data_IF_838609629158
#
_entry.id   IF_838609629158
#
_cell.length_a   1.000
_cell.length_b   1.000
_cell.length_c   1.000
_cell.angle_alpha   90.00
_cell.angle_beta   90.00
_cell.angle_gamma   90.00
#
_symmetry.space_group_name_H-M   'P 1'
#
loop_
_entity.id
_entity.type
_entity.pdbx_description
1 polymer ?
#
# COMPACT_ATOMS: atom_id res chain seq x y z
N UNK A 1 -37.60 -29.69 2.97
CA UNK A 1 -36.31 -28.98 4.10
C UNK A 1 -35.16 -28.53 3.54
N UNK A 2 -34.52 -29.26 3.00
CA UNK A 2 -32.85 -28.95 2.16
C UNK A 2 -33.00 -28.17 1.58
N UNK A 3 -33.75 -28.18 0.52
CA UNK A 3 -34.03 -26.96 -0.86
C UNK A 3 -34.23 -25.64 -0.25
N UNK A 4 -34.81 -25.09 0.44
CA UNK A 4 -35.16 -23.99 1.29
C UNK A 4 -33.11 -23.14 1.89
N UNK A 5 -33.21 -23.94 2.59
CA UNK A 5 -31.67 -23.97 3.29
C UNK A 5 -30.52 -23.95 1.90
N UNK A 6 -30.81 -24.30 1.21
CA UNK A 6 -29.55 -24.52 -0.16
C UNK A 6 -29.84 -22.79 -0.76
N UNK A 7 -31.12 -23.17 -0.96
CA UNK A 7 -31.52 -21.60 -1.83
C UNK A 7 -31.02 -20.88 -0.93
N UNK A 8 -31.65 -20.29 0.76
CA UNK A 8 -31.32 -19.26 1.67
C UNK A 8 -29.99 -19.48 1.57
N UNK A 9 -28.80 -20.08 1.61
CA UNK A 9 -27.26 -20.09 1.49
C UNK A 9 -26.73 -19.20 0.36
N UNK A 10 -27.49 -20.06 -0.98
CA UNK A 10 -27.23 -19.61 -2.16
C UNK A 10 -27.43 -17.54 -2.48
N UNK A 11 -29.05 -17.35 -2.05
CA UNK A 11 -28.95 -15.90 -1.72
C UNK A 11 -27.84 -14.81 -0.94
N UNK A 12 -27.65 -15.83 0.02
CA UNK A 12 -26.85 -15.22 1.56
C UNK A 12 -25.32 -14.73 0.64
N UNK A 13 -24.83 -15.86 0.14
CA UNK A 13 -23.80 -16.26 -0.89
C UNK A 13 -23.79 -14.74 -1.86
N UNK A 14 -25.00 -14.67 -2.97
CA UNK A 14 -24.73 -14.27 -3.82
C UNK A 14 -24.75 -12.45 -3.55
N UNK A 15 -25.60 -12.20 -2.02
CA UNK A 15 -25.65 -10.36 -1.14
C UNK A 15 -24.17 -10.49 -1.06
N UNK A 16 -23.80 -11.54 -0.20
CA UNK A 16 -22.17 -11.26 0.33
C UNK A 16 -20.87 -11.06 -1.21
N UNK A 17 -21.36 -11.50 -1.94
CA UNK A 17 -20.27 -11.07 -3.01
C UNK A 17 -20.87 -9.91 -4.29
N UNK A 18 -22.11 -9.58 -3.88
CA UNK A 18 -22.37 -8.03 -4.08
C UNK A 18 -22.06 -6.97 -3.38
N UNK A 19 -21.49 -6.83 -2.14
CA UNK A 19 -21.46 -6.35 -1.00
C UNK A 19 -19.77 -5.90 -1.17
N UNK A 20 -19.18 -5.93 -2.42
CA UNK A 20 -18.12 -4.97 -2.52
C UNK A 20 -18.23 -3.94 -2.92
N UNK A 21 -18.10 -3.28 -1.59
CA UNK A 21 -18.32 -2.02 -2.05
C UNK A 21 -17.28 -1.12 -2.31
N UNK A 22 -17.11 -0.69 -3.44
CA UNK A 22 -16.21 0.22 -4.61
C UNK A 22 -16.06 1.14 -3.40
N UNK A 23 -14.83 1.86 -3.21
CA UNK A 23 -14.59 3.04 -2.75
C UNK A 23 -15.12 4.31 -2.99
N UNK A 24 -15.70 5.38 -1.82
CA UNK A 24 -15.94 6.28 -2.14
C UNK A 24 -15.08 7.30 -3.78
N UNK A 25 -13.69 6.92 -3.29
CA UNK A 25 -13.08 7.11 -4.77
C UNK A 25 -13.21 6.84 -6.31
N UNK A 26 -13.76 5.44 -6.13
CA UNK A 26 -13.98 4.55 -7.25
C UNK A 26 -15.41 5.14 -7.46
N UNK A 27 -16.44 5.73 -7.09
CA UNK A 27 -17.52 6.20 -7.71
C UNK A 27 -17.27 7.56 -8.32
N UNK A 28 -16.23 7.85 -8.02
CA UNK A 28 -15.68 9.59 -8.39
C UNK A 28 -15.98 9.72 -10.13
N UNK A 29 -16.99 9.91 -10.94
CA UNK A 29 -17.04 10.03 -12.29
C UNK A 29 -15.65 10.48 -13.23
N UNK A 30 -14.88 11.88 -12.57
CA UNK A 30 -13.60 11.71 -12.86
C UNK A 30 -12.24 11.18 -12.98
N UNK A 31 -12.82 10.72 -11.87
CA UNK A 31 -11.35 8.92 -12.11
C UNK A 31 -12.03 8.22 -13.12
N UNK A 32 -13.26 7.57 -13.08
CA UNK A 32 -13.88 6.63 -13.75
C UNK A 32 -13.48 6.88 -15.41
N UNK A 33 -14.20 8.33 -15.78
CA UNK A 33 -13.64 8.40 -17.28
C UNK A 33 -11.98 8.98 -17.43
N UNK A 34 -11.42 8.92 -16.86
CA UNK A 34 -9.73 9.24 -16.96
C UNK A 34 -9.41 7.96 -17.19
N UNK A 35 -9.17 7.03 -15.93
CA UNK A 35 -9.09 5.39 -16.28
C UNK A 35 -9.30 5.11 -17.63
N UNK A 36 -10.78 5.30 -18.09
CA UNK A 36 -10.88 4.69 -19.42
C UNK A 36 -10.45 5.40 -20.44
N UNK A 37 -10.44 6.33 -20.27
CA UNK A 37 -9.62 7.48 -21.15
C UNK A 37 -8.10 6.98 -21.46
N UNK A 38 -7.58 6.38 -20.15
CA UNK A 38 -6.22 6.39 -20.20
C UNK A 38 -5.92 4.91 -20.80
N UNK A 39 -6.59 3.66 -20.28
CA UNK A 39 -6.42 2.38 -20.72
C UNK A 39 -7.05 2.44 -22.10
N UNK A 40 -7.75 2.95 -22.97
CA UNK A 40 -8.26 3.37 -23.93
C UNK A 40 -6.46 3.90 -25.16
N UNK A 41 -6.37 4.61 -24.72
CA UNK A 41 -4.78 5.68 -25.35
C UNK A 41 -3.78 4.95 -24.91
N UNK A 42 -3.65 4.17 -24.00
CA UNK A 42 -1.79 3.73 -23.63
C UNK A 42 -2.12 2.35 -23.24
N UNK A 43 -2.98 1.56 -23.22
CA UNK A 43 -2.68 0.04 -23.04
C UNK A 43 -3.38 -0.75 -24.11
N UNK A 44 -3.97 -0.08 -25.53
CA UNK A 44 -4.31 -0.64 -26.81
C UNK A 44 -2.89 -0.96 -27.74
N UNK A 45 -2.67 -1.95 -27.94
CA UNK A 45 -1.83 -2.37 -29.11
C UNK A 45 -0.53 -1.61 -28.98
N UNK A 46 0.05 -0.50 -30.20
CA UNK A 46 1.47 0.47 -29.98
C UNK A 46 1.35 1.24 -28.47
N UNK A 47 0.83 1.24 -27.59
CA UNK A 47 0.91 1.93 -26.97
C UNK A 47 1.27 1.35 -25.55
N UNK A 48 0.97 -0.04 -25.79
CA UNK A 48 1.48 -1.50 -24.50
C UNK A 48 2.69 -1.68 -24.69
N UNK A 49 2.89 -1.53 -25.99
CA UNK A 49 4.21 -1.90 -26.42
C UNK A 49 5.01 -0.69 -25.83
N UNK A 50 5.02 0.50 -26.42
CA UNK A 50 6.07 1.70 -25.73
C UNK A 50 5.73 2.12 -24.19
N UNK A 51 4.46 1.74 -23.57
CA UNK A 51 4.60 1.31 -21.99
C UNK A 51 6.29 0.45 -21.87
N UNK A 52 5.85 -0.98 -21.80
CA UNK A 52 6.61 -1.84 -21.56
C UNK A 52 8.11 -1.41 -21.81
N UNK A 53 8.29 -1.10 -22.88
CA UNK A 53 9.62 -0.75 -23.69
C UNK A 53 10.22 0.62 -22.14
N UNK A 54 9.82 1.69 -21.40
CA UNK A 54 9.71 2.59 -20.54
C UNK A 54 9.60 1.77 -19.35
N UNK A 55 8.52 1.06 -19.27
CA UNK A 55 8.35 0.56 -18.08
C UNK A 55 9.69 0.41 -17.16
N UNK A 56 10.39 1.06 -16.20
CA UNK A 56 11.72 0.93 -14.99
C UNK A 56 11.26 -0.54 -14.27
N UNK A 57 12.59 -1.46 -14.31
CA UNK A 57 12.65 -2.63 -13.86
C UNK A 57 12.31 -2.96 -12.82
N UNK A 58 12.43 -2.18 -11.74
CA UNK A 58 11.26 -2.42 -10.26
C UNK A 58 9.71 -1.96 -10.51
N UNK A 59 8.89 -1.77 -11.26
CA UNK A 59 7.68 -1.52 -11.92
C UNK A 59 7.50 -2.98 -12.46
N UNK A 60 8.50 -3.69 -13.41
CA UNK A 60 8.14 -4.82 -13.70
C UNK A 60 8.34 -5.75 -13.20
N UNK A 61 9.39 -6.03 -11.99
CA UNK A 61 9.73 -6.77 -10.60
C UNK A 61 8.14 -6.70 -9.71
N UNK A 62 7.49 -5.46 -9.78
CA UNK A 62 6.33 -5.69 -8.78
C UNK A 62 4.95 -6.01 -9.56
N UNK A 63 5.27 -6.34 -10.92
CA UNK A 63 3.86 -7.24 -11.38
C UNK A 63 2.94 -5.99 -11.79
N UNK A 64 3.17 -4.91 -12.10
CA UNK A 64 2.96 -3.52 -12.19
C UNK A 64 2.30 -3.75 -14.10
N UNK A 65 0.74 -3.40 -13.87
CA UNK A 65 0.02 -3.28 -15.28
C UNK A 65 0.14 -2.18 -15.81
N UNK A 66 0.15 -1.78 -17.52
CA UNK A 66 -0.85 -0.69 -17.69
C UNK A 66 -1.66 -0.19 -17.02
N UNK A 67 -2.88 -0.70 -17.08
CA UNK A 67 -4.32 -0.74 -15.96
C UNK A 67 -3.67 0.00 -15.01
N UNK A 68 -3.00 -0.45 -14.25
CA UNK A 68 -2.39 0.01 -12.79
C UNK A 68 -1.99 1.36 -12.71
N UNK A 69 -1.12 1.14 -14.16
CA UNK A 69 -0.69 2.90 -13.76
C UNK A 69 -2.00 3.69 -14.34
N UNK A 70 -2.52 3.27 -15.23
CA UNK A 70 -3.44 4.44 -15.52
C UNK A 70 -4.43 4.68 -14.32
N UNK A 71 -4.73 3.54 -13.10
CA UNK A 71 -5.39 3.88 -12.25
C UNK A 71 -4.95 4.55 -11.24
N UNK A 72 -3.67 4.90 -11.20
CA UNK A 72 -2.23 5.30 -10.43
C UNK A 72 -2.43 7.01 -10.59
N UNK A 73 -2.18 6.70 -11.81
CA UNK A 73 -2.21 8.53 -12.53
C UNK A 73 -3.47 9.31 -12.52
N UNK A 74 -4.46 8.52 -12.78
CA UNK A 74 -5.66 9.40 -12.62
C UNK A 74 -6.29 9.41 -10.88
N UNK A 75 -5.81 8.69 -10.24
CA UNK A 75 -6.16 8.68 -8.69
C UNK A 75 -5.15 10.17 -8.60
N UNK A 76 -3.90 10.34 -8.48
CA UNK A 76 -3.41 11.55 -8.42
C UNK A 76 -3.78 12.61 -8.90
N UNK A 77 -4.39 12.70 -9.87
CA UNK A 77 -4.77 13.65 -10.80
C UNK A 77 -6.43 13.77 -9.83
N UNK A 78 -7.03 12.94 -9.58
CA UNK A 78 -8.15 13.07 -8.92
C UNK A 78 -7.82 13.68 -7.28
N UNK A 79 -6.83 13.45 -6.65
CA UNK A 79 -6.72 14.06 -5.59
C UNK A 79 -5.87 15.19 -6.02
N UNK A 80 -5.22 15.45 -6.60
CA UNK A 80 -4.50 16.92 -6.95
C UNK A 80 -5.92 18.11 -7.46
N UNK A 81 -6.67 17.14 -7.62
CA UNK A 81 -7.96 18.35 -8.18
C UNK A 81 -8.74 18.80 -6.55
N UNK A 82 -8.71 17.65 -5.62
CA UNK A 82 -9.36 17.90 -4.43
C UNK A 82 -8.94 18.91 -3.87
N UNK A 83 -7.46 18.47 -3.33
CA UNK A 83 -6.66 19.39 -2.57
C UNK A 83 -6.83 21.16 -2.95
N UNK A 84 -6.82 21.39 -4.53
CA UNK A 84 -6.99 22.51 -4.98
C UNK A 84 -8.45 23.27 -4.15
N UNK A 85 -9.21 22.55 -4.61
CA UNK A 85 -10.57 22.85 -4.20
C UNK A 85 -10.63 22.96 -2.79
N UNK A 86 -10.27 22.15 -1.95
CA UNK A 86 -10.17 22.59 -0.71
C UNK A 86 -10.83 21.39 -0.06
N UNK A 87 -10.99 20.00 -1.01
CA UNK A 87 -12.16 19.44 -0.32
C UNK A 87 -11.69 18.18 0.39
N UNK A 88 -11.66 17.37 1.17
CA UNK A 88 -10.80 15.96 1.87
C UNK A 88 -10.97 14.92 0.95
N UNK A 89 -9.42 14.60 0.41
CA UNK A 89 -9.45 13.51 -0.35
C UNK A 89 -10.13 12.40 0.34
N UNK A 90 -10.82 11.53 -1.08
CA UNK A 90 -11.10 10.60 -0.77
C UNK A 90 -10.43 9.06 -1.09
N UNK A 91 -11.03 8.14 0.12
CA UNK A 91 -10.42 6.76 -0.35
C UNK A 91 -10.32 6.11 -1.85
N UNK A 92 -10.12 5.43 -2.48
CA UNK A 92 -9.41 4.58 -3.12
C UNK A 92 -9.27 3.79 -3.17
N UNK A 93 -10.17 2.24 -3.85
CA UNK A 93 -9.50 1.08 -3.63
C UNK A 93 -9.43 0.60 -2.07
N UNK A 94 -9.97 1.37 -1.35
CA UNK A 94 -10.39 1.16 0.33
C UNK A 94 -8.43 1.54 0.80
N UNK A 95 -7.93 1.83 0.23
CA UNK A 95 -6.71 2.28 0.48
C UNK A 95 -6.40 3.96 0.22
N UNK A 96 -5.54 4.69 1.09
CA UNK A 96 -4.91 5.98 0.72
C UNK A 96 -4.34 5.75 -0.38
N UNK A 97 -4.10 7.21 -1.20
CA UNK A 97 -3.09 7.75 -2.00
C UNK A 97 -1.73 7.47 -1.65
N UNK A 98 -1.15 6.48 -1.77
CA UNK A 98 0.35 6.63 -1.42
C UNK A 98 1.33 6.65 -2.46
N UNK A 99 2.20 7.78 -2.34
CA UNK A 99 3.41 7.98 -3.60
C UNK A 99 4.12 7.16 -3.43
N UNK A 100 4.37 6.20 -4.44
CA UNK A 100 5.39 5.67 -4.95
C UNK A 100 6.51 5.80 -4.77
N UNK A 101 7.69 5.74 -3.81
CA UNK A 101 8.93 5.16 -4.22
C UNK A 101 9.44 4.10 -3.68
N UNK A 102 10.13 3.96 -5.19
CA UNK A 102 10.69 2.67 -5.45
C UNK A 102 9.63 1.48 -5.22
N UNK A 103 10.30 0.84 -4.20
CA UNK A 103 9.97 -0.47 -4.03
C UNK A 103 9.28 -0.56 -2.69
N UNK A 104 9.06 0.50 -1.68
CA UNK A 104 8.33 0.82 -0.49
C UNK A 104 6.95 1.18 -1.10
N UNK A 105 5.60 0.40 -0.48
CA UNK A 105 4.31 0.85 -0.65
C UNK A 105 4.08 1.82 0.53
N UNK A 106 5.00 2.25 1.73
CA UNK A 106 4.72 3.11 2.69
C UNK A 106 6.11 3.44 2.76
N UNK A 107 6.96 4.70 2.30
CA UNK A 107 7.94 5.38 2.27
C UNK A 107 8.32 5.81 3.67
N UNK A 108 7.21 6.65 4.21
CA UNK A 108 7.26 6.94 6.14
C UNK A 108 7.48 5.90 6.98
N UNK A 109 6.66 5.30 6.69
CA UNK A 109 6.59 4.07 7.51
C UNK A 109 8.15 3.12 8.14
N UNK A 110 8.66 2.80 6.60
CA UNK A 110 9.76 2.23 6.26
C UNK A 110 10.95 2.96 7.17
N UNK A 111 11.15 4.29 6.48
CA UNK A 111 12.15 5.34 7.38
C UNK A 111 11.58 5.61 8.67
N UNK A 112 10.22 5.96 9.73
CA UNK A 112 10.29 5.51 10.89
C UNK A 112 11.09 4.23 11.26
N UNK A 113 10.87 3.16 10.63
CA UNK A 113 11.18 2.05 11.69
C UNK A 113 12.65 1.78 11.30
N UNK A 114 13.88 2.17 10.11
CA UNK A 114 14.85 3.10 10.20
C UNK A 114 15.18 3.31 11.39
N UNK A 115 14.61 4.50 11.11
CA UNK A 115 14.98 5.46 12.29
C UNK A 115 14.67 4.85 14.09
N UNK A 116 13.50 4.33 13.98
CA UNK A 116 13.17 3.22 15.33
C UNK A 116 14.56 2.39 15.40
N UNK A 117 14.93 1.34 14.70
CA UNK A 117 15.90 0.80 14.66
C UNK A 117 17.23 1.35 15.05
N UNK A 118 17.79 2.29 14.26
CA UNK A 118 18.93 3.28 14.65
C UNK A 118 19.37 3.60 16.01
N UNK A 119 18.06 4.13 16.62
CA UNK A 119 17.85 5.04 18.03
C UNK A 119 18.03 3.39 19.11
N UNK A 120 17.32 2.86 18.46
CA UNK A 120 17.61 1.71 19.11
C UNK A 120 18.87 1.60 19.50
N UNK A 121 19.60 1.09 18.42
CA UNK A 121 21.31 0.47 18.49
C UNK A 121 21.77 1.50 19.17
N UNK A 122 22.12 2.90 18.79
CA UNK A 122 22.71 3.95 19.54
C UNK A 122 22.37 3.43 20.84
N UNK A 123 20.81 4.02 21.52
CA UNK A 123 21.00 3.29 22.92
C UNK A 123 21.95 2.10 23.52
N UNK A 124 21.52 0.89 23.11
CA UNK A 124 22.23 0.05 23.53
C UNK A 124 23.61 0.28 23.76
N UNK A 125 24.37 0.61 22.32
CA UNK A 125 25.74 1.30 22.85
C UNK A 125 26.21 1.92 23.47
N UNK A 126 25.38 2.91 24.19
CA UNK A 126 25.18 3.73 25.17
C UNK A 126 25.01 2.96 26.41
N UNK A 127 24.30 1.97 26.51
CA UNK A 127 23.91 1.10 27.82
C UNK A 127 25.29 0.30 27.70
N UNK A 128 25.57 -0.44 26.76
CA UNK A 128 26.92 -1.31 26.79
C UNK A 128 28.39 -0.46 27.47
N UNK A 129 28.38 1.10 27.49
CA UNK A 129 29.39 1.91 27.67
C UNK A 129 29.13 2.64 29.51
N UNK A 130 28.06 2.48 29.22
CA UNK A 130 27.47 2.83 30.57
C UNK A 130 27.18 2.34 32.08
N UNK A 131 26.99 1.21 31.83
CA UNK A 131 26.52 0.08 32.55
C UNK A 131 27.61 -1.25 33.07
N UNK A 132 28.06 -1.38 33.82
CA UNK A 132 29.22 -2.54 34.10
C UNK A 132 28.32 -3.65 33.61
N UNK A 133 29.45 -4.33 33.13
CA UNK A 133 29.09 -6.20 33.09
C UNK A 133 28.47 -7.20 33.86
N UNK A 134 29.05 -6.38 35.08
CA UNK A 134 28.66 -7.23 36.53
C UNK A 134 27.71 -7.25 37.14
N UNK A 135 26.56 -6.20 36.58
CA UNK A 135 25.37 -5.86 36.82
C UNK A 135 24.57 -7.23 36.71
N UNK A 136 23.33 -7.44 37.38
CA UNK A 136 22.67 -9.07 37.14
C UNK A 136 21.69 -8.57 36.07
N UNK A 137 21.24 -7.41 36.05
CA UNK A 137 20.53 -6.99 34.33
C UNK A 137 20.92 -6.35 33.48
N UNK A 138 21.98 -6.67 33.32
CA UNK A 138 22.97 -6.16 32.51
C UNK A 138 23.25 -7.55 30.68
N UNK A 139 22.59 -8.96 31.40
CA UNK A 139 22.95 -9.64 30.18
C UNK A 139 21.60 -9.87 30.08
N UNK A 140 20.75 -9.80 30.61
CA UNK A 140 19.09 -9.85 30.22
C UNK A 140 18.61 -8.47 29.71
N UNK A 141 19.29 -7.63 29.36
CA UNK A 141 18.81 -6.17 28.73
C UNK A 141 19.74 -6.44 27.72
N UNK A 142 20.71 -6.77 27.37
CA UNK A 142 21.73 -7.16 26.24
C UNK A 142 21.55 -8.18 25.12
N UNK A 143 20.45 -9.27 26.17
CA UNK A 143 19.65 -10.44 24.97
C UNK A 143 18.95 -9.72 24.46
N UNK A 144 17.77 -9.04 25.40
CA UNK A 144 16.34 -8.67 24.51
C UNK A 144 16.44 -7.94 23.68
N UNK A 145 17.48 -7.02 23.79
CA UNK A 145 18.10 -5.89 22.48
C UNK A 145 18.74 -6.40 21.13
N UNK A 146 19.48 -7.83 21.78
CA UNK A 146 19.92 -8.49 20.31
C UNK A 146 19.32 -9.35 19.92
N UNK A 147 18.24 -9.75 20.14
CA UNK A 147 16.92 -10.90 19.76
C UNK A 147 16.79 -9.91 18.36
N UNK A 148 16.72 -10.59 16.67
CA UNK A 148 15.80 -10.51 16.27
C UNK A 148 14.68 -10.57 16.80
N UNK A 149 13.61 -9.65 16.34
CA UNK A 149 12.24 -10.34 16.78
C UNK A 149 11.75 -11.72 16.22
N UNK A 150 11.34 -12.07 17.50
CA UNK A 150 11.11 -13.69 17.56
C UNK A 150 10.00 -13.82 17.94
N UNK A 151 8.96 -14.20 16.93
CA UNK A 151 7.24 -14.49 17.13
C UNK A 151 6.44 -13.38 17.37
#
# INVERSE_FOLDING_TARGET
MAGREALLAAVVAAAALASASASQGDREPVYRDCVLKCEERNCSGPGLRHFRSQQPIYMRLAGWTCRDDCLYECMWLTVGLYLREGYSVPQFHGKWPFSRFLFFQEPASALASFFNGLANLVMLSRYRTAVPAASPMYPTCVAFASLPGGR
#
